data_IF_939439173587
#
_entry.id   IF_939439173587
#
_cell.length_a   1.000
_cell.length_b   1.000
_cell.length_c   1.000
_cell.angle_alpha   90.00
_cell.angle_beta   90.00
_cell.angle_gamma   90.00
#
_symmetry.space_group_name_H-M   'P 1'
#
loop_
_entity.id
_entity.type
_entity.pdbx_description
1 polymer ?
#
# COMPACT_ATOMS: atom_id res chain seq x y z
N UNK A 1 -15.56 -7.95 -16.56
CA UNK A 1 -14.16 -7.80 -15.54
C UNK A 1 -13.39 -8.80 -14.94
N UNK A 2 -11.79 -8.58 -15.56
CA UNK A 2 -10.97 -9.73 -15.20
C UNK A 2 -10.51 -9.14 -14.15
N UNK A 3 -11.31 -9.27 -12.60
CA UNK A 3 -10.68 -9.39 -11.45
C UNK A 3 -9.27 -10.00 -11.59
N UNK A 4 -8.27 -9.37 -11.63
CA UNK A 4 -7.57 -10.11 -11.84
C UNK A 4 -7.22 -9.83 -9.98
N UNK A 5 -7.18 -10.73 -9.27
CA UNK A 5 -6.55 -10.94 -8.03
C UNK A 5 -5.40 -11.18 -7.40
N UNK A 6 -4.61 -10.51 -7.77
CA UNK A 6 -2.77 -10.54 -7.78
C UNK A 6 -2.51 -10.38 -6.28
N UNK A 7 -2.95 -11.11 -5.50
CA UNK A 7 -2.35 -11.49 -4.11
C UNK A 7 -0.99 -11.60 -4.05
N UNK A 8 -0.11 -10.40 -3.53
CA UNK A 8 1.12 -10.66 -3.39
C UNK A 8 1.64 -10.37 -1.91
N UNK A 9 2.47 -11.30 -1.39
CA UNK A 9 2.50 -12.09 -0.31
C UNK A 9 4.35 -10.80 -0.31
N UNK A 10 4.43 -10.12 0.69
CA UNK A 10 6.41 -10.43 0.93
C UNK A 10 6.33 -10.02 2.65
N UNK A 11 7.35 -10.65 3.07
CA UNK A 11 8.11 -10.82 4.44
C UNK A 11 9.60 -9.96 4.30
N UNK A 12 9.35 -9.61 5.96
CA UNK A 12 10.35 -8.36 6.44
C UNK A 12 11.22 -9.13 7.47
N UNK A 13 12.27 -10.23 6.96
CA UNK A 13 13.37 -10.82 8.20
C UNK A 13 12.95 -11.24 9.22
N UNK A 14 14.02 -11.74 10.01
CA UNK A 14 13.41 -13.40 11.14
C UNK A 14 13.00 -12.66 12.54
N UNK A 15 13.20 -11.68 13.06
CA UNK A 15 12.71 -10.94 13.78
C UNK A 15 11.50 -9.91 13.60
N UNK A 16 10.22 -10.05 14.15
CA UNK A 16 9.09 -8.99 13.87
C UNK A 16 8.72 -9.27 12.72
N UNK A 17 8.42 -10.27 12.06
CA UNK A 17 8.02 -10.33 10.34
C UNK A 17 6.56 -9.52 10.08
N UNK A 18 6.25 -8.43 9.51
CA UNK A 18 5.03 -8.17 8.75
C UNK A 18 4.54 -9.00 7.12
N UNK A 19 3.52 -9.26 7.33
CA UNK A 19 3.09 -9.58 5.71
C UNK A 19 2.37 -8.72 5.49
N UNK A 20 2.77 -8.01 4.21
CA UNK A 20 1.92 -7.26 3.02
C UNK A 20 0.74 -7.94 2.58
N UNK A 21 -0.54 -8.03 2.64
CA UNK A 21 -1.73 -8.84 1.72
C UNK A 21 -1.67 -7.34 1.00
N UNK A 22 -2.30 -7.42 -0.46
CA UNK A 22 -2.97 -6.36 -1.78
C UNK A 22 -3.80 -6.96 -2.24
N UNK A 23 -4.38 -6.35 -2.61
CA UNK A 23 -5.41 -7.20 -4.32
C UNK A 23 -5.34 -5.09 -4.89
N UNK A 24 -5.11 -5.53 -6.30
CA UNK A 24 -4.81 -4.40 -7.57
C UNK A 24 -6.09 -4.39 -8.40
N UNK A 25 -7.50 -3.18 -8.34
CA UNK A 25 -8.42 -3.33 -9.27
C UNK A 25 -7.92 -2.47 -10.75
N UNK A 26 -7.46 -2.98 -11.66
CA UNK A 26 -7.35 -2.23 -13.27
C UNK A 26 -8.93 -1.67 -13.55
N UNK A 27 -9.01 -0.61 -13.81
CA UNK A 27 -10.06 0.22 -14.79
C UNK A 27 -9.74 0.37 -16.09
N UNK A 28 -10.53 -0.15 -16.90
CA UNK A 28 -10.54 -0.66 -18.17
C UNK A 28 -10.26 0.85 -18.97
N UNK A 29 -11.26 1.61 -18.47
CA UNK A 29 -10.95 3.44 -18.75
C UNK A 29 -10.49 4.32 -18.27
N UNK A 30 -9.09 3.76 -17.32
CA UNK A 30 -8.48 4.81 -16.65
C UNK A 30 -6.63 4.04 -16.22
N UNK A 31 -5.49 4.65 -16.78
CA UNK A 31 -4.82 4.54 -16.32
C UNK A 31 -5.03 4.10 -14.64
N UNK A 32 -5.26 4.40 -13.59
CA UNK A 32 -5.73 4.36 -12.12
C UNK A 32 -5.89 2.89 -12.08
N UNK A 33 -4.79 2.64 -10.88
CA UNK A 33 -4.84 1.78 -10.10
C UNK A 33 -5.21 1.13 -8.55
N UNK A 34 -6.33 0.70 -8.33
CA UNK A 34 -6.70 0.85 -7.13
C UNK A 34 -5.89 -0.34 -6.10
N UNK A 35 -5.58 0.24 -5.09
CA UNK A 35 -4.98 -1.02 -3.95
C UNK A 35 -5.87 -0.84 -2.98
N UNK A 36 -6.29 -2.36 -2.54
CA UNK A 36 -6.83 -2.46 -1.31
C UNK A 36 -5.54 -3.28 -0.57
N UNK A 37 -5.36 -2.83 0.40
CA UNK A 37 -4.41 -4.26 1.41
C UNK A 37 -4.90 -3.89 2.74
N UNK A 38 -3.83 -4.84 3.50
CA UNK A 38 -3.98 -5.18 4.52
C UNK A 38 -2.61 -5.60 4.85
N UNK A 39 -2.31 -5.65 6.57
CA UNK A 39 -0.91 -5.66 6.86
C UNK A 39 -1.11 -6.47 8.25
N UNK A 40 -0.52 -7.79 8.21
CA UNK A 40 -0.77 -8.84 9.23
C UNK A 40 0.64 -8.95 9.86
N UNK A 41 1.21 -8.30 11.53
CA UNK A 41 1.63 -9.17 12.27
C UNK A 41 1.81 -10.66 11.98
N UNK A 42 2.99 -11.05 11.84
CA UNK A 42 3.27 -12.71 10.89
C UNK A 42 2.99 -13.38 12.66
N UNK A 43 4.02 -12.97 13.26
CA UNK A 43 4.40 -14.13 14.55
C UNK A 43 2.83 -13.87 15.51
N UNK A 44 1.93 -13.05 15.18
CA UNK A 44 0.67 -12.98 16.59
C UNK A 44 -0.59 -13.55 15.26
N UNK A 45 -0.40 -13.13 14.01
CA UNK A 45 -1.56 -12.84 13.02
C UNK A 45 -2.35 -11.83 13.22
N UNK A 46 -1.97 -10.72 14.18
CA UNK A 46 -2.89 -10.02 14.38
C UNK A 46 -3.17 -8.75 12.96
N UNK A 47 -4.10 -8.68 12.60
CA UNK A 47 -4.02 -7.09 11.60
C UNK A 47 -3.47 -5.85 12.37
N UNK A 48 -2.39 -5.42 11.85
CA UNK A 48 -2.24 -4.31 12.48
C UNK A 48 -2.26 -3.12 11.59
N UNK A 49 -2.87 -2.74 10.34
CA UNK A 49 -3.49 -2.03 9.56
C UNK A 49 -4.15 -2.25 8.44
N UNK A 50 -5.31 -1.75 7.87
CA UNK A 50 -6.09 -1.79 6.55
C UNK A 50 -6.30 -0.43 5.89
N UNK A 51 -6.48 -0.92 5.04
CA UNK A 51 -6.91 0.26 3.61
C UNK A 51 -7.85 -0.35 3.04
N UNK A 52 -8.81 0.30 2.51
CA UNK A 52 -10.01 -0.03 2.19
C UNK A 52 -9.59 -0.05 0.61
N UNK A 53 -9.52 1.12 0.19
CA UNK A 53 -8.60 1.18 -0.70
C UNK A 53 -8.01 2.59 -1.32
N UNK A 54 -6.97 2.38 -2.09
CA UNK A 54 -6.52 3.75 -2.82
C UNK A 54 -5.71 3.74 -4.18
N UNK A 55 -5.97 4.93 -4.80
CA UNK A 55 -5.59 5.00 -5.77
C UNK A 55 -3.66 5.29 -6.09
N UNK A 56 -2.84 4.35 -6.63
CA UNK A 56 -1.51 4.12 -6.45
C UNK A 56 -1.04 3.51 -7.94
N UNK A 57 0.17 4.07 -8.11
CA UNK A 57 0.80 3.63 -8.84
C UNK A 57 1.68 2.15 -8.89
N UNK A 58 2.47 2.18 -7.06
CA UNK A 58 2.98 0.96 -6.37
C UNK A 58 2.56 1.49 -4.87
N UNK A 59 3.01 -0.05 -4.30
CA UNK A 59 2.91 -0.21 -2.68
C UNK A 59 4.59 -1.31 -2.75
N UNK A 60 5.36 -0.67 -1.91
CA UNK A 60 6.43 -1.24 -1.59
C UNK A 60 6.72 -0.66 -0.02
N UNK A 61 7.72 -1.52 0.79
CA UNK A 61 8.00 -2.03 1.85
C UNK A 61 8.97 -1.30 1.44
N UNK A 62 9.34 0.04 2.24
CA UNK A 62 10.65 0.94 2.46
C UNK A 62 11.71 0.88 3.00
N UNK A 63 11.44 0.07 4.19
CA UNK A 63 12.13 -0.94 5.70
C UNK A 63 11.44 -1.55 6.54
N UNK A 64 11.89 -2.44 7.63
CA UNK A 64 11.10 -3.60 8.19
C UNK A 64 9.92 -2.80 9.05
N UNK A 65 9.14 -1.19 8.97
CA UNK A 65 8.14 -0.72 9.22
C UNK A 65 7.51 0.14 8.96
N UNK A 66 7.97 0.35 7.96
CA UNK A 66 7.39 1.58 6.84
C UNK A 66 6.66 0.94 5.26
N UNK A 67 5.57 1.28 5.39
CA UNK A 67 5.05 0.89 3.92
C UNK A 67 5.24 2.23 3.24
N UNK A 68 5.58 2.66 1.91
CA UNK A 68 5.59 2.93 1.13
C UNK A 68 4.59 2.79 -0.08
N UNK A 69 3.67 4.21 -0.56
CA UNK A 69 3.44 3.72 -1.27
C UNK A 69 3.33 5.04 -2.16
N UNK A 70 3.48 5.37 -3.56
CA UNK A 70 3.08 6.20 -4.77
C UNK A 70 2.02 6.16 -5.26
N UNK A 71 1.41 7.43 -4.68
CA UNK A 71 0.19 7.38 -4.94
C UNK A 71 -0.09 8.27 -6.41
N UNK A 72 -1.38 7.65 -7.28
CA UNK A 72 -1.53 8.18 -8.75
C UNK A 72 -1.12 9.36 -9.11
N UNK A 73 -0.47 10.02 -9.57
CA UNK A 73 0.45 11.67 -10.11
C UNK A 73 -0.68 12.30 -10.36
N UNK A 74 -2.19 11.67 -11.01
CA UNK A 74 -2.95 12.76 -11.02
C UNK A 74 -3.97 13.26 -9.59
N UNK A 75 -3.85 12.48 -8.81
CA UNK A 75 -3.92 13.17 -7.21
C UNK A 75 -3.57 14.02 -6.64
N UNK A 76 -2.29 14.15 -7.33
CA UNK A 76 -1.56 15.05 -6.29
C UNK A 76 -1.89 16.48 -6.49
N UNK A 77 -2.95 16.81 -7.87
CA UNK A 77 -3.67 17.98 -8.03
C UNK A 77 -5.22 18.10 -6.93
N UNK A 78 -5.70 17.10 -6.03
CA UNK A 78 -6.96 17.22 -5.74
C UNK A 78 -6.89 17.13 -4.33
N UNK A 79 -5.66 16.78 -3.75
CA UNK A 79 -6.44 16.42 -2.38
C UNK A 79 -4.95 16.65 -1.04
N UNK A 80 -5.45 17.45 -0.17
CA UNK A 80 -4.94 18.11 1.38
C UNK A 80 -5.01 16.53 2.25
N UNK A 81 -3.90 16.01 1.99
CA UNK A 81 -3.50 14.84 2.73
C UNK A 81 -2.22 15.30 4.03
N UNK A 82 -3.16 15.75 5.44
CA UNK A 82 -2.11 15.03 6.17
C UNK A 82 -1.06 14.71 6.17
N UNK A 83 0.11 14.56 5.11
CA UNK A 83 0.99 13.74 5.81
C UNK A 83 2.18 14.76 5.38
N UNK A 84 3.68 14.58 6.16
CA UNK A 84 4.74 15.03 5.78
C UNK A 84 5.19 14.95 4.58
N UNK A 85 5.54 15.37 2.94
CA UNK A 85 5.65 15.71 2.01
C UNK A 85 7.10 15.38 2.17
N UNK A 86 7.76 14.61 1.96
CA UNK A 86 9.39 14.18 1.87
C UNK A 86 10.13 13.51 0.69
N UNK A 87 9.94 14.54 -0.14
CA UNK A 87 9.97 14.34 -1.85
C UNK A 87 9.48 13.31 -2.58
N UNK A 88 9.31 13.15 -4.13
CA UNK A 88 8.27 13.68 -4.74
C UNK A 88 7.23 12.45 -4.54
N UNK A 89 6.11 12.42 -3.89
CA UNK A 89 5.05 11.93 -3.70
C UNK A 89 5.17 10.56 -3.17
N UNK A 90 5.61 10.47 -2.41
CA UNK A 90 5.33 9.28 -1.44
C UNK A 90 4.60 9.27 -0.48
N UNK A 91 3.55 8.53 -0.03
CA UNK A 91 2.67 8.17 1.57
C UNK A 91 4.15 7.18 2.11
N UNK A 92 4.46 7.38 3.27
CA UNK A 92 4.76 6.83 4.40
C UNK A 92 3.78 6.42 5.33
N UNK A 93 3.65 4.92 5.44
CA UNK A 93 2.72 4.58 6.65
C UNK A 93 3.62 3.42 7.45
N UNK A 94 3.98 4.34 8.72
CA UNK A 94 4.24 3.49 9.84
C UNK A 94 3.68 2.09 10.49
N UNK A 95 3.68 1.21 10.28
CA UNK A 95 3.14 -0.06 10.84
C UNK A 95 3.21 -0.19 12.48
N UNK A 96 4.69 0.45 13.19
CA UNK A 96 4.49 0.87 14.64
C UNK A 96 4.33 2.03 15.15
#
# INVERSE_FOLDING_TARGET
MMDQQSTFRKSLSENNTYTLYYKIAENMNSPVKIFTYYVTDTDTGKMVKKIESIAAEKIYWKDSNTLAIIPYTEMIQKSDVVGEINQPNEILIKIK
#
